data_IF_201918599547
#
_entry.id   IF_201918599547
#
_cell.length_a   1.000
_cell.length_b   1.000
_cell.length_c   1.000
_cell.angle_alpha   90.00
_cell.angle_beta   90.00
_cell.angle_gamma   90.00
#
_symmetry.space_group_name_H-M   'P 1'
#
loop_
_entity.id
_entity.type
_entity.pdbx_description
1 polymer ?
#
# COMPACT_ATOMS: atom_id res chain seq x y z
N UNK A 1 -14.96 64.18 -1.25
CA UNK A 1 -14.74 64.15 0.40
C UNK A 1 -15.46 62.86 0.62
N UNK A 2 -14.78 61.77 0.50
CA UNK A 2 -13.50 61.19 1.82
C UNK A 2 -14.22 60.63 2.69
N UNK A 3 -14.17 59.44 2.62
CA UNK A 3 -13.07 58.28 4.11
C UNK A 3 -15.37 58.04 4.67
N UNK A 4 -15.12 56.68 4.78
CA UNK A 4 -13.74 55.43 5.92
C UNK A 4 -14.66 54.16 4.40
N UNK A 5 -13.57 53.85 4.34
CA UNK A 5 -13.08 51.81 4.42
C UNK A 5 -12.18 51.67 5.75
N UNK A 6 -13.07 50.73 6.42
CA UNK A 6 -12.66 49.94 7.10
C UNK A 6 -13.12 48.87 8.53
N UNK A 7 -13.85 47.74 7.33
CA UNK A 7 -13.72 46.56 8.88
C UNK A 7 -13.96 45.37 8.21
N UNK A 8 -12.40 44.52 7.49
CA UNK A 8 -12.12 43.43 7.04
C UNK A 8 -11.25 42.39 8.41
N UNK A 9 -12.08 41.75 9.21
CA UNK A 9 -10.68 41.11 10.23
C UNK A 9 -9.27 40.40 9.39
N UNK A 10 -8.38 41.06 9.85
CA UNK A 10 -7.02 41.30 9.80
C UNK A 10 -6.76 39.76 10.02
N UNK A 11 -5.89 38.68 9.77
CA UNK A 11 -5.28 37.88 9.51
C UNK A 11 -4.61 37.60 11.30
N UNK A 12 -4.64 38.74 11.93
CA UNK A 12 -3.92 38.33 12.71
C UNK A 12 -5.26 37.75 14.29
N UNK A 13 -6.41 38.69 14.01
CA UNK A 13 -7.57 38.40 14.82
C UNK A 13 -8.14 37.05 14.99
N UNK A 14 -7.55 36.11 13.66
CA UNK A 14 -8.34 34.57 13.54
C UNK A 14 -7.06 33.78 14.17
N UNK A 15 -5.55 33.76 14.03
CA UNK A 15 -4.78 33.71 14.81
C UNK A 15 -5.06 33.88 16.62
N UNK A 16 -5.03 34.78 16.77
CA UNK A 16 -5.16 35.29 17.81
C UNK A 16 -6.71 34.10 18.84
N UNK A 17 -7.39 34.08 17.93
CA UNK A 17 -8.50 33.35 18.67
C UNK A 17 -8.11 31.74 18.85
N UNK A 18 -7.58 31.43 17.99
CA UNK A 18 -7.35 30.01 18.00
C UNK A 18 -6.27 29.54 18.66
N UNK A 19 -5.46 30.87 19.15
CA UNK A 19 -4.40 30.57 20.19
C UNK A 19 -5.15 30.56 21.25
N UNK A 20 -6.26 31.44 21.98
CA UNK A 20 -7.04 31.11 23.21
C UNK A 20 -7.54 29.77 22.75
N UNK A 21 -8.00 29.85 22.32
CA UNK A 21 -8.84 28.15 22.24
C UNK A 21 -8.11 27.10 22.74
N UNK A 22 -6.28 27.11 22.12
CA UNK A 22 -5.52 26.59 22.91
C UNK A 22 -5.36 26.18 24.15
N UNK A 23 -5.56 27.78 24.48
CA UNK A 23 -4.78 27.58 26.24
C UNK A 23 -6.29 27.45 26.91
N UNK A 24 -7.60 27.70 26.37
CA UNK A 24 -8.83 27.00 27.17
C UNK A 24 -8.45 25.47 27.18
N UNK A 25 -8.43 25.26 25.95
CA UNK A 25 -8.05 23.80 26.20
C UNK A 25 -7.28 22.86 27.52
N UNK A 26 -6.10 23.35 26.79
CA UNK A 26 -5.12 22.89 28.31
C UNK A 26 -5.19 23.13 29.29
N UNK A 27 -6.35 24.15 29.49
CA UNK A 27 -6.35 24.42 31.29
C UNK A 27 -7.33 23.21 31.58
N UNK A 28 -8.36 22.40 30.70
CA UNK A 28 -9.42 21.47 30.87
C UNK A 28 -8.24 19.98 31.97
N UNK A 29 -6.94 20.26 31.07
CA UNK A 29 -6.48 19.10 31.38
C UNK A 29 -5.68 19.06 33.05
N UNK A 30 -5.87 17.85 33.75
CA UNK A 30 -4.71 17.75 34.64
C UNK A 30 -3.54 18.81 34.39
N UNK A 31 -2.90 19.45 35.63
CA UNK A 31 -2.01 20.42 36.31
C UNK A 31 -0.62 20.13 35.63
N UNK A 32 -0.69 18.50 35.93
CA UNK A 32 0.99 18.13 35.79
C UNK A 32 0.76 17.74 34.31
N UNK A 33 -0.06 17.89 33.45
CA UNK A 33 0.20 17.66 31.89
C UNK A 33 -0.33 19.01 30.94
N UNK A 34 -0.76 20.36 31.69
CA UNK A 34 -0.99 21.32 30.95
C UNK A 34 -0.05 21.91 30.27
N UNK A 35 1.06 21.89 30.45
CA UNK A 35 2.25 22.13 29.71
C UNK A 35 2.55 21.67 28.74
N UNK A 36 2.41 19.88 28.40
CA UNK A 36 2.31 19.67 27.19
C UNK A 36 1.40 19.88 26.39
N UNK A 37 0.23 19.82 26.89
CA UNK A 37 -1.07 19.63 25.80
C UNK A 37 -1.06 21.16 25.42
N UNK A 38 -0.54 22.17 25.95
CA UNK A 38 -0.48 23.93 25.36
C UNK A 38 0.41 23.31 24.28
N UNK A 39 1.65 22.91 24.42
CA UNK A 39 2.44 22.78 23.36
C UNK A 39 2.18 21.80 22.44
N UNK A 40 1.26 20.65 22.47
CA UNK A 40 0.79 20.21 21.17
C UNK A 40 -0.13 20.95 20.53
N UNK A 41 -1.25 21.68 21.51
CA UNK A 41 -2.23 22.26 20.91
C UNK A 41 -1.92 23.84 19.89
N UNK A 42 -0.15 23.84 20.25
CA UNK A 42 1.18 24.94 19.64
C UNK A 42 1.10 24.51 18.56
N UNK A 43 1.86 23.28 18.71
CA UNK A 43 2.43 22.78 17.42
C UNK A 43 1.82 21.99 15.98
N UNK A 44 0.30 21.95 16.74
CA UNK A 44 -0.83 21.71 15.33
C UNK A 44 -1.26 22.71 15.12
N UNK A 45 -0.64 24.10 15.46
CA UNK A 45 -1.94 25.27 14.71
C UNK A 45 -0.83 26.04 14.15
N UNK A 46 0.34 25.63 14.46
CA UNK A 46 1.86 26.18 13.37
C UNK A 46 1.98 24.88 12.48
N UNK A 47 1.54 23.94 12.79
CA UNK A 47 2.13 22.93 11.22
C UNK A 47 0.91 23.05 10.31
N UNK A 48 -0.30 23.49 10.58
CA UNK A 48 -0.98 23.65 9.17
C UNK A 48 -0.79 24.00 7.97
N UNK A 49 0.56 24.53 8.16
CA UNK A 49 0.78 25.52 7.06
C UNK A 49 2.19 24.81 6.28
N UNK A 50 2.90 23.58 6.81
CA UNK A 50 4.02 22.98 6.30
C UNK A 50 4.14 21.45 6.40
N UNK A 51 4.67 20.56 5.42
CA UNK A 51 4.46 19.19 5.82
C UNK A 51 6.21 18.88 6.60
N UNK A 52 6.29 17.92 6.81
CA UNK A 52 7.39 16.89 6.84
C UNK A 52 8.31 17.70 8.53
N UNK A 53 8.33 17.06 9.41
CA UNK A 53 9.46 16.07 9.72
C UNK A 53 9.57 15.51 11.19
N UNK A 54 9.76 13.98 11.12
CA UNK A 54 10.33 12.84 12.19
C UNK A 54 11.08 13.58 13.53
N UNK A 55 10.58 12.94 14.81
CA UNK A 55 11.32 12.69 16.41
C UNK A 55 11.03 11.61 16.53
N UNK A 56 11.61 10.23 17.83
CA UNK A 56 11.64 8.95 17.61
C UNK A 56 11.19 8.71 19.23
N UNK A 57 10.41 8.18 18.59
CA UNK A 57 10.38 6.53 19.93
C UNK A 57 9.82 7.13 21.37
N UNK A 58 8.97 6.40 22.06
CA UNK A 58 8.27 5.55 22.96
C UNK A 58 6.59 5.47 23.28
N UNK A 59 6.31 4.52 22.54
CA UNK A 59 5.02 4.17 23.39
C UNK A 59 3.47 4.89 23.29
N UNK A 60 2.80 4.72 22.52
CA UNK A 60 1.57 5.06 22.36
C UNK A 60 0.50 4.38 21.21
N UNK A 61 0.46 3.32 20.83
CA UNK A 61 -0.75 2.79 19.58
C UNK A 61 -1.47 3.78 19.44
N UNK A 62 -0.77 4.79 17.91
CA UNK A 62 -1.73 5.45 17.27
C UNK A 62 -1.90 4.25 16.21
N UNK A 63 -2.97 3.94 16.44
CA UNK A 63 -3.54 2.99 14.68
C UNK A 63 -3.68 4.16 13.76
N UNK A 64 -2.67 4.25 13.52
CA UNK A 64 -2.58 4.62 11.39
C UNK A 64 -3.52 3.90 11.46
N UNK A 65 -4.29 3.85 10.58
CA UNK A 65 -5.29 2.97 9.30
C UNK A 65 -4.85 2.90 8.12
N UNK A 66 -3.11 2.97 8.24
CA UNK A 66 -2.54 2.78 7.31
C UNK A 66 -2.44 1.16 7.18
N UNK A 67 -2.60 0.24 6.16
CA UNK A 67 -2.09 -1.01 5.67
C UNK A 67 -0.78 -1.49 5.78
N UNK A 68 -0.46 -1.88 7.55
CA UNK A 68 1.07 -2.09 6.95
C UNK A 68 1.39 -3.03 6.39
N UNK A 69 2.56 -2.99 5.14
CA UNK A 69 2.82 -4.19 4.28
C UNK A 69 3.51 -5.47 5.07
N UNK A 70 3.51 -6.88 5.14
CA UNK A 70 4.20 -7.54 5.67
C UNK A 70 5.43 -7.32 5.43
N UNK A 71 6.49 -7.80 6.23
CA UNK A 71 8.06 -7.30 6.07
C UNK A 71 8.44 -8.44 5.02
N UNK A 72 8.20 -9.53 4.32
CA UNK A 72 8.32 -10.11 2.85
C UNK A 72 8.07 -9.32 2.26
N UNK A 73 6.96 -8.52 1.86
CA UNK A 73 6.99 -7.74 1.06
C UNK A 73 7.78 -6.23 0.88
N UNK A 74 8.06 -5.56 2.12
CA UNK A 74 8.61 -4.71 1.83
C UNK A 74 10.12 -5.18 1.29
N UNK A 75 10.41 -5.77 1.97
CA UNK A 75 12.03 -6.49 2.00
C UNK A 75 11.87 -6.80 0.31
N UNK A 76 10.83 -7.38 -0.24
CA UNK A 76 10.85 -7.94 -1.69
C UNK A 76 11.29 -6.47 -2.45
N UNK A 77 9.99 -5.45 -2.40
CA UNK A 77 10.15 -4.53 -2.87
C UNK A 77 11.53 -3.60 -3.05
N UNK A 78 12.02 -3.66 -1.37
CA UNK A 78 13.31 -2.61 -1.35
C UNK A 78 14.12 -3.61 -2.59
N UNK A 79 14.13 -4.87 -2.12
CA UNK A 79 15.44 -5.38 -2.93
C UNK A 79 14.92 -5.22 -4.37
N UNK A 80 13.96 -5.01 -5.19
CA UNK A 80 13.99 -4.89 -6.42
C UNK A 80 13.63 -3.11 -6.66
N UNK A 81 14.35 -2.45 -6.10
CA UNK A 81 14.03 -1.13 -5.91
C UNK A 81 12.29 -0.48 -6.30
N UNK A 82 11.38 -1.54 -6.09
CA UNK A 82 9.67 -0.85 -6.31
C UNK A 82 9.11 -0.06 -5.24
N UNK A 83 9.01 0.83 -5.60
CA UNK A 83 8.65 2.29 -4.37
C UNK A 83 7.37 1.49 -4.00
N UNK A 84 6.66 1.43 -2.63
CA UNK A 84 5.69 0.95 -2.14
C UNK A 84 4.03 2.02 -2.71
N UNK A 85 4.22 2.84 -3.01
CA UNK A 85 2.78 3.45 -4.01
C UNK A 85 3.09 2.62 -4.78
N UNK A 86 3.84 2.06 -5.17
CA UNK A 86 3.24 1.46 -6.62
C UNK A 86 2.34 0.19 -6.27
N UNK A 87 2.39 -0.52 -5.31
CA UNK A 87 0.90 -1.33 -5.28
C UNK A 87 -0.04 -0.86 -5.04
N UNK A 88 -0.39 0.12 -4.57
CA UNK A 88 -1.85 0.93 -4.77
C UNK A 88 -2.35 1.40 -6.89
N UNK A 89 -1.60 0.46 -7.82
CA UNK A 89 -1.74 0.63 -8.37
C UNK A 89 -2.58 -0.73 -9.51
N UNK A 90 -2.07 -1.54 -8.54
CA UNK A 90 -2.40 -3.22 -8.67
C UNK A 90 -3.05 -3.69 -8.02
N UNK A 91 -3.33 -3.26 -6.57
CA UNK A 91 -4.42 -3.22 -5.63
C UNK A 91 -5.12 -2.07 -5.04
N UNK A 92 -6.04 -2.22 -4.37
CA UNK A 92 -7.08 -1.69 -3.51
C UNK A 92 -6.85 -2.61 -2.29
N UNK A 93 -6.16 -1.71 -1.46
CA UNK A 93 -5.81 -2.30 0.23
C UNK A 93 -6.44 -1.07 0.95
N UNK A 94 -7.42 -2.06 1.85
CA UNK A 94 -8.07 -1.20 2.75
C UNK A 94 -8.02 -1.84 4.22
N UNK A 95 -7.71 -3.21 4.39
CA UNK A 95 -7.26 -3.56 5.54
C UNK A 95 -6.68 -5.29 5.18
N UNK A 96 -6.31 -5.91 5.93
CA UNK A 96 -5.86 -7.60 6.04
C UNK A 96 -6.93 -7.93 5.36
N UNK A 97 -7.03 -9.15 4.58
CA UNK A 97 -8.38 -9.83 3.59
C UNK A 97 -8.96 -9.01 3.09
N UNK A 98 -8.59 -7.38 2.99
CA UNK A 98 -9.42 -6.74 1.81
C UNK A 98 -8.42 -5.78 0.54
N UNK A 99 -8.24 -7.53 0.50
CA UNK A 99 -7.37 -6.99 -1.31
C UNK A 99 -8.24 -7.10 -2.61
N UNK A 100 -8.07 -6.02 -3.27
CA UNK A 100 -8.81 -6.39 -4.54
C UNK A 100 -7.95 -5.72 -5.74
N UNK A 101 -7.42 -7.19 -6.97
CA UNK A 101 -6.80 -6.88 -7.56
C UNK A 101 -7.59 -5.54 -8.64
N UNK A 102 -6.63 -4.79 -9.32
CA UNK A 102 -6.68 -3.85 -9.73
C UNK A 102 -6.30 -3.71 -11.19
N UNK A 103 -4.67 -4.75 -11.59
CA UNK A 103 -4.34 -5.06 -12.97
C UNK A 103 -5.25 -5.71 -13.96
N UNK A 104 -4.39 -5.64 -14.76
CA UNK A 104 -4.84 -6.23 -16.06
C UNK A 104 -3.90 -6.80 -16.99
N UNK A 105 -3.47 -8.12 -17.14
CA UNK A 105 -2.90 -8.78 -17.90
C UNK A 105 -3.49 -8.55 -19.04
N UNK A 106 -2.86 -8.07 -20.43
CA UNK A 106 -3.13 -8.19 -21.72
C UNK A 106 -1.81 -9.09 -22.30
N UNK A 107 -1.95 -10.46 -23.08
CA UNK A 107 -1.12 -11.15 -23.64
C UNK A 107 -1.36 -11.42 -24.93
N UNK A 108 -0.96 -11.27 -25.83
CA UNK A 108 -1.27 -12.58 -27.02
C UNK A 108 -1.03 -13.54 -27.05
N UNK A 109 -0.10 -14.45 -26.10
CA UNK A 109 -0.02 -15.90 -25.58
C UNK A 109 -0.56 -16.18 -24.53
N UNK A 110 -1.76 -17.51 -24.63
CA UNK A 110 -2.58 -17.64 -22.98
C UNK A 110 -1.27 -17.72 -22.32
N UNK A 111 -0.34 -18.94 -22.78
CA UNK A 111 0.65 -19.36 -21.48
C UNK A 111 1.69 -18.50 -20.72
N UNK A 112 2.00 -17.19 -21.76
CA UNK A 112 2.28 -15.87 -20.73
C UNK A 112 1.48 -15.27 -19.79
N UNK A 113 0.21 -15.02 -20.38
CA UNK A 113 -1.19 -14.56 -19.34
C UNK A 113 -1.17 -15.76 -18.48
N UNK A 114 -1.16 -16.65 -17.78
CA UNK A 114 -1.09 -17.95 -17.14
C UNK A 114 0.10 -17.36 -15.97
N UNK A 115 0.75 -17.22 -16.55
CA UNK A 115 2.03 -16.96 -16.16
C UNK A 115 2.21 -16.19 -15.34
N UNK A 116 2.05 -15.02 -15.44
CA UNK A 116 2.14 -13.63 -15.20
C UNK A 116 0.77 -13.40 -14.22
N UNK A 117 -0.46 -13.85 -14.33
CA UNK A 117 -1.56 -13.83 -13.62
C UNK A 117 -1.03 -15.14 -12.26
N UNK A 118 -0.04 -16.11 -11.96
CA UNK A 118 0.75 -16.44 -11.53
C UNK A 118 1.07 -15.49 -10.45
N UNK A 119 2.19 -15.26 -10.78
CA UNK A 119 2.58 -14.47 -10.28
C UNK A 119 2.28 -13.14 -9.37
N UNK A 120 1.19 -12.72 -10.01
CA UNK A 120 0.52 -11.91 -9.37
C UNK A 120 -0.34 -12.16 -8.34
N UNK A 121 -1.19 -13.52 -8.65
CA UNK A 121 -1.73 -13.83 -7.35
C UNK A 121 -0.74 -14.84 -6.20
N UNK A 122 0.76 -14.76 -6.41
CA UNK A 122 1.40 -14.75 -5.27
C UNK A 122 1.67 -13.93 -4.75
N UNK A 123 1.62 -12.46 -5.36
CA UNK A 123 1.96 -11.09 -4.63
C UNK A 123 0.67 -10.55 -3.95
N UNK A 124 -0.71 -10.78 -4.32
CA UNK A 124 -1.77 -10.78 -4.02
C UNK A 124 -1.97 -11.63 -2.06
N UNK A 125 -1.47 -13.06 -2.39
CA UNK A 125 -1.22 -13.64 -1.41
C UNK A 125 -0.20 -13.12 -0.20
N UNK A 126 0.63 -12.55 -0.60
CA UNK A 126 2.04 -12.36 -0.18
C UNK A 126 1.89 -11.07 0.77
N UNK A 127 0.95 -10.18 0.46
CA UNK A 127 0.32 -8.91 0.57
C UNK A 127 -0.41 -9.28 1.73
N UNK A 128 -1.45 -10.51 1.91
CA UNK A 128 -2.39 -10.99 3.01
C UNK A 128 -1.55 -11.50 4.28
N UNK A 129 -0.48 -12.33 4.01
CA UNK A 129 -0.15 -13.32 4.87
C UNK A 129 1.67 -13.17 4.79
N UNK A 130 2.47 -12.58 3.88
CA UNK A 130 3.61 -12.62 3.56
C UNK A 130 4.43 -13.84 2.67
N UNK A 131 3.25 -14.88 2.29
CA UNK A 131 3.68 -15.57 1.70
C UNK A 131 3.28 -15.41 0.00
N UNK A 132 4.70 -15.54 -0.75
CA UNK A 132 4.96 -15.39 -2.10
C UNK A 132 4.49 -16.83 -2.30
N UNK A 133 2.88 -16.76 -2.30
CA UNK A 133 2.51 -18.45 -3.02
C UNK A 133 1.15 -18.32 -3.85
N UNK A 134 0.89 -18.94 -4.89
CA UNK A 134 -0.28 -19.36 -5.34
C UNK A 134 -1.00 -20.98 -4.86
N UNK A 135 -2.73 -20.71 -5.01
CA UNK A 135 -3.23 -22.23 -5.16
C UNK A 135 -3.60 -21.79 -6.99
N UNK A 136 -3.59 -23.64 -7.13
CA UNK A 136 -4.17 -23.49 -8.74
C UNK A 136 -5.44 -22.90 -9.07
N UNK A 137 -6.41 -23.50 -7.97
CA UNK A 137 -8.04 -22.88 -8.35
C UNK A 137 -7.80 -21.48 -8.66
N UNK A 138 -7.06 -20.70 -7.81
CA UNK A 138 -7.47 -19.27 -8.09
C UNK A 138 -6.53 -18.99 -9.17
N UNK A 139 -5.08 -19.48 -9.44
CA UNK A 139 -5.09 -19.17 -10.69
C UNK A 139 -5.88 -19.11 -12.04
N UNK A 140 -6.40 -20.45 -12.21
CA UNK A 140 -7.42 -20.80 -13.38
C UNK A 140 -8.77 -19.93 -12.95
N UNK A 141 -9.62 -19.44 -11.93
CA UNK A 141 -10.65 -18.38 -12.05
C UNK A 141 -9.92 -17.33 -11.87
N UNK A 142 -8.89 -16.46 -11.61
CA UNK A 142 -8.17 -15.51 -12.50
C UNK A 142 -8.07 -15.42 -13.87
N UNK A 143 -7.36 -16.73 -14.44
CA UNK A 143 -7.53 -16.98 -16.15
C UNK A 143 -8.94 -17.21 -16.44
N UNK A 144 -9.39 -17.50 -16.48
CA UNK A 144 -10.94 -17.24 -16.78
C UNK A 144 -11.66 -15.76 -16.78
N UNK A 145 -11.03 -15.20 -15.79
CA UNK A 145 -11.93 -13.80 -15.80
C UNK A 145 -10.53 -12.58 -16.87
N UNK A 146 -9.73 -12.91 -17.31
CA UNK A 146 -8.73 -12.83 -18.24
C UNK A 146 -8.82 -13.57 -19.42
N UNK A 147 -9.52 -14.19 -20.05
CA UNK A 147 -10.07 -15.08 -21.48
C UNK A 147 -8.82 -15.15 -21.67
N UNK A 148 -8.14 -15.95 -20.68
CA UNK A 148 -6.63 -16.78 -21.59
C UNK A 148 -6.75 -18.10 -20.06
N UNK A 149 -7.63 -18.38 -20.49
CA UNK A 149 -7.96 -20.14 -19.34
C UNK A 149 -7.82 -20.97 -20.38
N UNK A 150 -6.91 -21.93 -20.65
CA UNK A 150 -6.43 -23.22 -21.40
C UNK A 150 -6.32 -24.93 -20.54
N UNK A 151 -7.66 -25.59 -20.39
CA UNK A 151 -6.89 -26.57 -19.07
C UNK A 151 -6.30 -27.44 -19.65
N UNK A 152 -6.50 -27.53 -20.93
CA UNK A 152 -5.41 -28.94 -21.89
C UNK A 152 -4.31 -28.52 -20.97
N UNK A 153 -3.47 -26.94 -21.45
CA UNK A 153 -2.35 -26.74 -21.30
C UNK A 153 -2.05 -26.21 -19.91
N UNK A 154 -2.73 -25.72 -19.55
CA UNK A 154 -2.51 -25.31 -17.82
C UNK A 154 -1.58 -25.85 -17.14
N UNK A 155 -1.66 -26.47 -16.95
CA UNK A 155 -0.13 -27.10 -16.41
C UNK A 155 1.13 -27.78 -16.81
N UNK A 156 1.24 -27.72 -17.78
CA UNK A 156 2.00 -28.16 -19.13
C UNK A 156 2.45 -26.66 -19.35
N UNK A 157 1.68 -25.66 -19.07
CA UNK A 157 2.57 -24.16 -18.90
C UNK A 157 3.13 -23.83 -17.94
N UNK A 158 3.38 -24.38 -16.68
CA UNK A 158 3.35 -24.30 -15.41
C UNK A 158 5.34 -24.77 -15.09
N UNK A 159 5.06 -26.36 -15.63
CA UNK A 159 6.19 -27.52 -16.14
C UNK A 159 7.22 -26.68 -17.41
N UNK A 160 6.73 -26.15 -18.36
CA UNK A 160 7.50 -25.43 -18.74
C UNK A 160 8.42 -24.23 -18.21
N UNK A 161 8.16 -23.36 -16.84
CA UNK A 161 8.87 -22.41 -16.34
C UNK A 161 8.56 -22.74 -14.73
N UNK A 162 9.12 -24.19 -15.24
CA UNK A 162 9.17 -24.74 -13.08
C UNK A 162 10.33 -23.97 -12.55
N UNK A 163 11.70 -23.23 -13.23
CA UNK A 163 12.24 -22.58 -12.20
C UNK A 163 11.69 -21.49 -11.87
N UNK A 164 10.49 -20.57 -11.80
CA UNK A 164 9.70 -20.09 -11.40
C UNK A 164 9.61 -19.95 -9.73
N UNK A 165 9.26 -21.47 -9.60
CA UNK A 165 8.74 -22.21 -8.06
C UNK A 165 9.48 -22.62 -7.49
N UNK A 166 9.00 -22.82 -6.76
CA UNK A 166 10.16 -24.15 -5.97
C UNK A 166 9.85 -25.50 -5.93
N UNK A 167 8.35 -25.73 -5.82
CA UNK A 167 7.86 -26.97 -6.50
C UNK A 167 6.41 -26.77 -7.29
N UNK A 168 6.15 -27.70 -8.13
CA UNK A 168 4.66 -27.35 -8.37
C UNK A 168 3.96 -29.18 -7.79
N UNK A 169 4.70 -29.67 -7.08
CA UNK A 169 3.70 -31.04 -6.54
C UNK A 169 2.52 -30.98 -5.83
N UNK A 170 2.72 -29.71 -4.56
CA UNK A 170 1.54 -29.31 -3.63
C UNK A 170 0.89 -27.93 -5.01
N UNK A 171 0.00 -28.04 -5.32
CA UNK A 171 -0.91 -27.41 -6.31
C UNK A 171 -1.68 -26.22 -4.97
N UNK A 172 -1.95 -26.33 -3.93
CA UNK A 172 -2.73 -25.17 -3.13
C UNK A 172 -1.59 -24.46 -2.72
N UNK A 173 -0.23 -24.56 -2.25
CA UNK A 173 1.22 -23.68 -1.88
C UNK A 173 2.06 -23.66 -2.39
N UNK A 174 1.82 -23.13 -4.45
CA UNK A 174 3.22 -23.50 -4.84
C UNK A 174 3.79 -22.05 -4.86
N UNK A 175 4.82 -21.79 -4.29
CA UNK A 175 5.50 -20.88 -3.55
C UNK A 175 6.45 -20.63 -5.00
N UNK A 176 6.84 -18.93 -5.05
CA UNK A 176 7.67 -18.65 -5.83
C UNK A 176 8.87 -18.51 -5.51
N UNK A 177 10.10 -19.37 -6.27
CA UNK A 177 11.39 -19.47 -6.19
C UNK A 177 12.10 -18.12 -6.41
N UNK A 178 13.40 -17.78 -6.00
CA UNK A 178 13.92 -16.49 -6.30
C UNK A 178 13.88 -15.62 -7.55
N UNK A 179 14.15 -16.87 -8.63
CA UNK A 179 13.55 -16.93 -9.69
C UNK A 179 12.29 -16.05 -10.48
N UNK A 180 11.46 -16.86 -9.68
CA UNK A 180 10.10 -16.28 -10.07
C UNK A 180 9.77 -14.93 -8.59
N UNK A 181 10.36 -13.95 -8.11
CA UNK A 181 10.20 -13.42 -7.54
C UNK A 181 11.14 -12.44 -8.48
N UNK A 182 12.12 -12.57 -9.06
CA UNK A 182 12.47 -11.45 -10.27
C UNK A 182 11.50 -11.19 -11.28
N UNK A 183 11.26 -12.63 -11.46
CA UNK A 183 10.26 -12.26 -12.82
C UNK A 183 8.90 -11.55 -12.64
N UNK A 184 8.51 -11.44 -10.95
CA UNK A 184 7.67 -11.17 -10.55
C UNK A 184 7.96 -9.07 -10.72
N UNK A 185 9.16 -8.70 -9.95
CA UNK A 185 9.94 -7.85 -10.27
C UNK A 185 9.60 -7.55 -11.58
N UNK A 186 9.80 -7.83 -12.59
CA UNK A 186 9.79 -7.76 -13.87
C UNK A 186 8.58 -7.46 -14.82
N UNK A 187 7.65 -7.98 -14.45
CA UNK A 187 6.44 -7.81 -14.24
C UNK A 187 6.01 -6.62 -14.03
N UNK A 188 5.92 -6.18 -12.92
CA UNK A 188 5.14 -4.95 -12.36
C UNK A 188 5.79 -4.15 -12.95
N UNK A 189 7.08 -3.68 -13.30
CA UNK A 189 8.04 -2.84 -14.56
C UNK A 189 7.11 -2.76 -15.73
N UNK A 190 6.99 -3.58 -16.17
CA UNK A 190 6.02 -4.32 -17.62
C UNK A 190 4.73 -3.78 -17.55
N UNK A 191 4.22 -3.76 -16.53
CA UNK A 191 2.75 -3.14 -16.23
C UNK A 191 2.31 -2.03 -15.82
N UNK A 192 3.65 -1.10 -15.37
CA UNK A 192 3.80 0.57 -14.94
C UNK A 192 3.92 0.86 -16.25
N UNK A 193 4.66 0.10 -16.98
CA UNK A 193 5.03 1.33 -18.72
C UNK A 193 3.65 1.45 -19.63
N UNK A 194 2.59 0.38 -19.19
CA UNK A 194 1.81 -0.09 -20.13
C UNK A 194 0.42 0.88 -19.79
N UNK A 195 0.41 1.44 -18.64
CA UNK A 195 -0.90 1.66 -17.94
C UNK A 195 -1.20 3.00 -18.26
#
# INVERSE_FOLDING_TARGET
>A
MSETDQDRPSGTTRLEAQVREAVRLAQIVPEEYRAMALELLLKLLCSTDSSVYNVPAYVGESIDNRYNLPVSVASFMARFNIPESNINHYFSITGPDEIAPKYVIKNRSAARSQIQIACMKALERALDDGLFEFSYEDVRVACKEHDCFDDNNFHGNFKRKYKLFKSLDDKEHVVLSPLGKEYLADLLDELSNKS
#
